data_IF_576041158702
#
_entry.id   IF_576041158702
#
_cell.length_a   1.000
_cell.length_b   1.000
_cell.length_c   1.000
_cell.angle_alpha   90.00
_cell.angle_beta   90.00
_cell.angle_gamma   90.00
#
_symmetry.space_group_name_H-M   'P 1'
#
loop_
_entity.id
_entity.type
_entity.pdbx_description
1 polymer ?
#
# COMPACT_ATOMS: atom_id res chain seq x y z
N UNK A 1 11.73 -1.20 -0.36
CA UNK A 1 11.80 -2.43 -1.14
C UNK A 1 12.13 -3.23 0.34
N UNK A 2 13.83 -3.10 0.91
CA UNK A 2 14.30 -4.09 2.12
C UNK A 2 13.13 -4.75 3.32
N UNK A 3 12.89 -3.31 4.07
CA UNK A 3 11.79 -3.26 5.02
C UNK A 3 10.56 -4.05 4.16
N UNK A 4 10.10 -3.87 2.70
CA UNK A 4 8.83 -4.70 3.26
C UNK A 4 9.41 -6.35 2.83
N UNK A 5 10.13 -6.70 2.76
CA UNK A 5 10.58 -8.34 2.45
C UNK A 5 10.95 -8.63 3.95
N UNK A 6 11.63 -7.60 4.64
CA UNK A 6 12.47 -8.00 6.12
C UNK A 6 10.68 -8.25 6.90
N UNK A 7 9.97 -6.96 7.34
CA UNK A 7 8.88 -7.16 7.88
C UNK A 7 7.19 -8.16 7.50
N UNK A 8 6.95 -7.75 5.79
CA UNK A 8 6.28 -8.14 5.02
C UNK A 8 6.69 -9.56 4.04
N UNK A 9 5.68 -9.65 2.79
CA UNK A 9 5.88 -10.17 2.39
C UNK A 9 6.64 -9.42 0.93
N UNK A 10 7.41 -9.43 -0.02
CA UNK A 10 7.70 -8.54 -0.81
C UNK A 10 6.89 -9.42 -2.16
N UNK A 11 6.73 -10.27 -2.49
CA UNK A 11 5.91 -10.83 -3.73
C UNK A 11 4.82 -10.16 -3.79
N UNK A 12 4.08 -10.64 -2.65
CA UNK A 12 2.52 -10.26 -2.20
C UNK A 12 2.78 -8.56 -2.65
N UNK A 13 3.30 -7.96 -1.62
CA UNK A 13 3.15 -6.44 -2.09
C UNK A 13 3.36 -6.11 -3.76
N UNK A 14 4.09 -6.68 -4.27
CA UNK A 14 4.39 -6.36 -5.77
C UNK A 14 3.44 -7.03 -6.43
N UNK A 15 3.11 -8.71 -6.34
CA UNK A 15 1.59 -9.20 -7.13
C UNK A 15 0.53 -7.24 -6.72
N UNK A 16 -0.06 -7.22 -5.18
CA UNK A 16 -0.46 -6.01 -4.98
C UNK A 16 -0.76 -4.59 -5.28
N UNK A 17 1.16 -4.31 -5.58
CA UNK A 17 1.20 -3.00 -6.51
C UNK A 17 0.56 -3.11 -8.32
N UNK A 18 0.31 -4.63 -8.86
CA UNK A 18 -0.09 -4.83 -9.94
C UNK A 18 -1.51 -4.12 -10.30
N UNK A 19 -2.03 -4.26 -9.38
CA UNK A 19 -3.49 -3.53 -9.13
C UNK A 19 -3.94 -2.34 -9.70
N UNK A 20 -2.39 -1.43 -9.56
CA UNK A 20 -2.84 -0.03 -9.61
C UNK A 20 -2.94 0.23 -11.43
N UNK A 21 -2.91 -0.51 -12.13
CA UNK A 21 -3.11 -0.76 -13.67
C UNK A 21 -4.54 -0.98 -13.86
N UNK A 22 -5.23 -1.57 -13.09
CA UNK A 22 -6.52 -1.89 -13.48
C UNK A 22 -7.51 -1.24 -12.31
N UNK A 23 -6.76 -0.44 -11.71
CA UNK A 23 -8.19 0.74 -11.07
C UNK A 23 -8.99 1.32 -11.79
N UNK A 24 -10.09 1.47 -11.53
CA UNK A 24 -11.41 1.94 -12.12
C UNK A 24 -11.81 3.53 -11.56
N UNK A 25 -12.57 4.24 -12.53
CA UNK A 25 -12.68 5.38 -11.64
C UNK A 25 -13.91 5.19 -10.74
N UNK A 26 -13.64 6.54 -9.46
CA UNK A 26 -14.37 5.80 -8.32
C UNK A 26 -13.53 4.72 -7.65
N UNK A 27 -13.03 3.33 -7.70
CA UNK A 27 -12.23 3.04 -7.12
C UNK A 27 -11.44 3.68 -5.84
N UNK A 28 -11.94 3.10 -4.46
CA UNK A 28 -11.80 2.69 -3.38
C UNK A 28 -10.27 2.56 -2.96
N UNK A 29 -8.96 3.37 -2.20
CA UNK A 29 -8.36 3.10 -1.85
C UNK A 29 -7.98 3.27 -0.85
N UNK A 30 -7.74 2.14 0.77
CA UNK A 30 -7.53 2.34 1.85
C UNK A 30 -5.77 2.94 1.83
N UNK A 31 -5.15 3.80 2.31
CA UNK A 31 -3.92 4.12 2.70
C UNK A 31 -3.65 4.07 4.50
N UNK A 32 -2.94 3.17 4.39
CA UNK A 32 -3.38 2.46 6.22
C UNK A 32 -1.76 2.80 6.54
N UNK A 33 -1.96 3.74 8.26
CA UNK A 33 -0.61 3.89 8.73
C UNK A 33 -0.93 2.95 10.55
N UNK A 34 0.09 2.24 10.66
CA UNK A 34 0.65 1.65 11.69
C UNK A 34 1.05 2.20 13.03
N UNK A 35 0.53 3.90 12.56
CA UNK A 35 1.11 4.39 13.68
C UNK A 35 0.25 5.82 13.81
N UNK A 36 0.18 5.90 15.64
CA UNK A 36 -0.96 6.67 15.63
C UNK A 36 -0.34 8.38 15.56
N UNK A 37 0.43 8.44 15.06
CA UNK A 37 1.18 10.09 14.87
C UNK A 37 0.33 10.79 13.68
N UNK A 38 0.14 12.06 14.13
CA UNK A 38 -0.54 13.31 13.19
C UNK A 38 0.04 13.64 12.11
N UNK A 39 -0.21 13.55 10.95
CA UNK A 39 -0.25 13.67 9.72
C UNK A 39 0.46 15.20 9.68
N UNK A 40 1.42 15.37 9.22
CA UNK A 40 2.26 16.24 8.47
C UNK A 40 1.91 17.38 7.58
N UNK A 41 1.86 18.45 7.19
CA UNK A 41 1.97 18.94 5.87
C UNK A 41 3.23 18.49 4.61
N UNK A 42 2.51 18.49 3.21
CA UNK A 42 3.33 17.63 2.65
C UNK A 42 3.60 15.96 2.92
N UNK A 43 2.37 15.30 3.49
CA UNK A 43 2.43 14.29 3.83
C UNK A 43 2.80 13.12 2.68
N UNK A 44 3.53 12.30 2.29
CA UNK A 44 3.65 10.98 1.86
C UNK A 44 2.22 10.05 1.68
N UNK A 45 1.78 10.48 2.70
CA UNK A 45 0.32 9.49 3.38
C UNK A 45 -0.84 9.91 1.82
N UNK A 46 -0.88 11.13 2.74
CA UNK A 46 -2.33 11.83 2.10
C UNK A 46 -1.69 12.78 1.13
N UNK A 47 -1.15 13.33 0.60
CA UNK A 47 -0.69 14.29 -0.72
C UNK A 47 0.27 13.57 -1.83
N UNK A 48 0.79 12.70 -1.41
CA UNK A 48 2.00 12.04 -2.66
C UNK A 48 1.65 10.77 -3.03
N UNK A 49 1.33 9.69 -2.05
CA UNK A 49 0.61 8.48 -2.74
C UNK A 49 -0.56 8.84 -3.64
N UNK A 50 -1.33 9.52 -3.08
CA UNK A 50 -2.59 9.99 -3.76
C UNK A 50 -2.22 10.37 -4.98
N UNK A 51 -1.67 11.63 -5.07
CA UNK A 51 -0.93 12.12 -6.26
C UNK A 51 -0.40 11.43 -7.63
N UNK A 52 0.64 10.44 -6.78
CA UNK A 52 0.89 9.33 -8.07
C UNK A 52 0.15 8.14 -8.35
N UNK A 53 -0.82 7.91 -7.36
CA UNK A 53 -1.58 6.92 -7.88
C UNK A 53 -2.32 6.73 -9.21
N UNK A 54 -3.02 8.51 -8.43
CA UNK A 54 -4.09 8.74 -9.96
C UNK A 54 -3.45 9.00 -11.16
N UNK A 55 -2.16 9.76 -10.68
CA UNK A 55 -1.32 9.84 -12.29
C UNK A 55 -0.42 9.14 -12.57
N UNK A 56 -0.66 7.76 -12.02
CA UNK A 56 0.00 6.73 -12.96
C UNK A 56 -1.84 5.83 -13.70
N UNK A 57 -2.40 5.77 -12.88
CA UNK A 57 -3.75 4.80 -13.39
C UNK A 57 -4.29 6.05 -14.44
N UNK A 58 -4.63 7.42 -14.31
CA UNK A 58 -5.35 8.05 -15.26
C UNK A 58 -6.57 7.90 -14.76
N UNK A 59 -6.88 7.60 -13.18
CA UNK A 59 -8.05 7.43 -13.05
C UNK A 59 -8.67 8.18 -11.79
N UNK A 60 -9.78 8.60 -11.48
CA UNK A 60 -10.61 9.55 -10.23
C UNK A 60 -10.82 8.69 -9.36
N UNK A 61 -9.57 8.40 -8.44
CA UNK A 61 -9.49 7.66 -7.44
C UNK A 61 -10.16 8.10 -5.90
N UNK A 62 -10.95 6.97 -4.97
CA UNK A 62 -11.48 7.85 -3.80
C UNK A 62 -10.06 7.33 -2.58
N UNK A 63 -9.98 8.12 -2.20
CA UNK A 63 -8.96 7.69 -0.64
C UNK A 63 -9.75 7.96 0.71
N UNK A 64 -9.31 7.10 1.40
CA UNK A 64 -9.41 6.21 2.87
C UNK A 64 -8.51 5.63 3.55
N UNK A 65 -8.49 6.81 4.96
CA UNK A 65 -7.07 6.35 5.62
C UNK A 65 -7.66 6.40 7.05
N UNK A 66 -6.25 5.22 7.11
CA UNK A 66 -6.70 4.75 8.88
C UNK A 66 -4.92 5.02 9.65
N UNK A 67 -4.92 5.17 10.68
CA UNK A 67 -3.59 5.49 12.07
C UNK A 67 -3.82 4.88 12.77
N UNK A 68 -2.89 4.16 13.05
CA UNK A 68 -2.61 3.11 14.53
C UNK A 68 -3.33 2.06 14.40
N UNK A 69 -4.75 2.20 14.80
CA UNK A 69 -5.61 1.10 15.12
C UNK A 69 -5.14 -0.20 13.42
N UNK A 70 -6.42 -0.96 13.91
CA UNK A 70 -6.48 -2.00 12.64
C UNK A 70 -7.48 -1.57 11.51
N UNK A 71 -7.35 -2.59 10.34
CA UNK A 71 -8.28 -1.86 9.16
C UNK A 71 -9.46 -1.60 9.77
N UNK A 72 -10.12 -0.40 8.73
CA UNK A 72 -11.65 -0.61 8.95
C UNK A 72 -12.41 -1.58 8.95
N UNK A 73 -13.53 -1.87 9.99
CA UNK A 73 -14.54 -3.23 9.54
C UNK A 73 -15.04 -4.05 8.32
N UNK A 74 -15.50 -2.83 7.17
CA UNK A 74 -15.68 -3.22 5.94
C UNK A 74 -13.96 -2.97 4.85
N UNK A 75 -13.21 -4.11 4.81
CA UNK A 75 -12.60 -3.74 3.62
C UNK A 75 -12.78 -4.15 2.31
N UNK A 76 -13.61 -4.92 1.71
CA UNK A 76 -14.06 -5.33 0.73
C UNK A 76 -14.50 -4.39 -0.22
N UNK A 77 -14.76 -2.71 0.42
CA UNK A 77 -15.19 -1.52 -0.46
C UNK A 77 -13.87 -1.23 -1.28
N UNK A 78 -12.62 -1.49 -0.84
CA UNK A 78 -11.29 -1.44 -1.46
C UNK A 78 -10.97 -2.09 -2.02
N UNK A 79 -10.49 -1.30 -3.69
CA UNK A 79 -10.00 -2.20 -4.58
C UNK A 79 -8.60 -2.08 -4.53
N UNK A 80 -7.82 -1.62 -3.51
CA UNK A 80 -6.63 -1.93 -3.10
C UNK A 80 -6.51 -0.94 -1.35
N UNK A 81 -5.26 -1.95 -0.79
CA UNK A 81 -4.98 -1.40 0.07
C UNK A 81 -3.38 -0.92 0.05
N UNK A 82 -2.53 -0.08 0.08
CA UNK A 82 -1.35 1.26 0.32
C UNK A 82 -1.19 1.22 1.27
N UNK A 83 -0.36 -0.20 2.79
CA UNK A 83 -0.06 0.12 3.97
C UNK A 83 1.56 0.86 3.91
N UNK A 84 1.34 1.30 5.33
CA UNK A 84 2.73 2.07 5.25
C UNK A 84 4.02 1.17 5.55
N UNK A 85 5.44 1.61 5.88
CA UNK A 85 6.67 0.72 5.58
C UNK A 85 6.71 0.45 7.30
N UNK A 86 5.70 0.47 8.56
CA UNK A 86 5.64 -0.08 9.42
C UNK A 86 6.77 -0.44 10.55
N UNK A 87 7.45 0.86 10.57
CA UNK A 87 8.37 1.56 10.93
C UNK A 87 7.84 0.92 12.43
N UNK A 88 6.85 1.34 12.94
CA UNK A 88 6.70 1.12 14.55
C UNK A 88 5.99 -0.48 14.73
N UNK A 89 5.76 -1.41 13.92
CA UNK A 89 5.29 -2.66 13.60
C UNK A 89 6.40 -3.75 13.79
N UNK A 90 6.55 -5.45 14.35
CA UNK A 90 6.91 -5.86 14.27
C UNK A 90 6.65 -6.88 12.77
N UNK A 91 7.12 -7.38 12.64
CA UNK A 91 6.80 -8.85 11.58
C UNK A 91 6.03 -9.14 11.46
N UNK A 92 5.53 -10.02 12.58
CA UNK A 92 4.03 -10.61 12.93
C UNK A 92 2.54 -9.76 12.59
N UNK A 93 3.19 -8.45 13.58
CA UNK A 93 1.92 -7.66 13.17
C UNK A 93 1.47 -6.79 11.60
N UNK A 94 2.68 -7.23 11.32
CA UNK A 94 2.93 -7.17 9.59
C UNK A 94 1.91 -8.01 8.98
N UNK A 95 2.44 -8.50 9.47
CA UNK A 95 1.94 -10.66 8.47
C UNK A 95 0.21 -10.51 9.02
N UNK A 96 0.21 -10.41 10.25
CA UNK A 96 -1.24 -10.53 10.65
C UNK A 96 -2.50 -9.44 9.81
N UNK A 97 -1.73 -8.04 8.91
CA UNK A 97 -2.49 -7.19 8.46
C UNK A 97 -2.23 -7.41 7.16
N UNK A 98 -1.53 -8.10 6.72
CA UNK A 98 -1.54 -8.81 5.50
C UNK A 98 -2.86 -10.36 5.16
N UNK A 99 -2.66 -10.61 6.41
CA UNK A 99 -3.56 -11.88 5.90
C UNK A 99 -5.26 -11.18 6.25
N UNK A 100 -5.52 -10.18 6.91
CA UNK A 100 -6.43 -9.68 6.69
C UNK A 100 -7.18 -9.24 5.46
N UNK A 101 -5.83 -8.28 4.60
CA UNK A 101 -6.08 -7.94 3.81
C UNK A 101 -6.85 -9.37 2.50
N UNK A 102 -5.80 -10.30 2.82
CA UNK A 102 -6.25 -11.37 2.02
C UNK A 102 -7.18 -12.03 2.02
N UNK A 103 -7.86 -12.05 3.08
CA UNK A 103 -9.22 -12.48 3.67
C UNK A 103 -10.15 -12.14 3.09
N UNK A 104 -10.49 -10.48 3.09
CA UNK A 104 -11.15 -9.48 2.26
C UNK A 104 -10.84 -9.84 0.81
N UNK A 105 -9.70 -10.39 0.06
CA UNK A 105 -9.58 -10.85 -0.94
C UNK A 105 -9.15 -9.01 -1.41
N UNK A 106 -8.82 -8.34 -1.01
CA UNK A 106 -8.35 -7.32 -1.11
C UNK A 106 -6.43 -7.27 -1.64
N UNK A 107 -6.20 -6.49 -2.61
CA UNK A 107 -4.71 -6.75 -3.11
C UNK A 107 -4.38 -5.54 -1.75
N UNK A 108 -3.34 -6.18 -1.36
CA UNK A 108 -2.28 -5.45 -0.20
C UNK A 108 -1.06 -4.75 -1.20
N UNK A 109 -0.43 -3.73 -1.36
CA UNK A 109 0.73 -3.19 -1.31
C UNK A 109 1.74 -2.51 -0.42
N UNK A 110 2.93 -1.37 -0.25
CA UNK A 110 3.29 -0.98 0.54
C UNK A 110 3.59 0.34 -0.25
N UNK A 111 4.13 1.75 0.96
CA UNK A 111 4.40 2.23 0.08
C UNK A 111 5.46 2.62 -0.93
N UNK A 112 6.49 1.93 0.09
CA UNK A 112 7.79 1.80 -1.24
C UNK A 112 7.73 1.30 -2.44
N UNK A 113 6.93 0.29 -2.61
CA UNK A 113 6.63 -0.50 -3.44
C UNK A 113 5.58 0.35 -4.98
N UNK A 114 4.67 0.97 -4.24
CA UNK A 114 3.69 1.76 -4.87
C UNK A 114 4.73 2.83 -5.18
N UNK A 115 5.43 3.86 -4.69
CA UNK A 115 6.35 4.74 -5.01
C UNK A 115 7.14 4.56 -6.19
N UNK A 116 7.68 3.07 -6.15
CA UNK A 116 8.78 2.88 -7.09
C UNK A 116 8.17 2.32 -8.60
N UNK A 117 6.87 1.57 -8.39
CA UNK A 117 6.08 1.47 -9.15
C UNK A 117 5.42 2.65 -10.32
N UNK A 118 4.95 3.72 -9.17
CA UNK A 118 4.68 5.33 -10.15
C UNK A 118 5.88 5.97 -10.87
N UNK A 119 6.82 5.49 -9.82
CA UNK A 119 8.48 6.18 -10.84
C UNK A 119 8.96 5.64 -11.80
N UNK A 120 8.42 4.00 -12.38
CA UNK A 120 8.75 2.79 -13.34
C UNK A 120 10.54 2.68 -12.81
N UNK A 121 10.47 2.36 -11.73
CA UNK A 121 11.80 1.69 -10.92
C UNK A 121 11.31 0.58 -10.70
N UNK A 122 10.54 0.07 -10.07
CA UNK A 122 10.11 -1.07 -9.26
C UNK A 122 10.91 -2.50 -9.93
N UNK A 123 10.68 -2.40 -11.36
CA UNK A 123 11.68 -3.71 -11.60
C UNK A 123 13.17 -4.30 -11.24
N UNK A 124 13.58 -2.66 -11.48
CA UNK A 124 15.27 -2.15 -10.76
C UNK A 124 15.36 -2.48 -9.40
N UNK A 125 14.67 -2.34 -8.96
CA UNK A 125 15.02 -2.12 -7.39
C UNK A 125 14.46 -3.32 -6.97
N UNK A 126 13.90 -4.39 -7.10
CA UNK A 126 13.09 -5.66 -7.40
C UNK A 126 14.03 -7.11 -7.64
N UNK A 127 14.99 -6.40 -8.92
CA UNK A 127 15.59 -7.55 -9.75
C UNK A 127 16.41 -8.02 -8.72
N UNK A 128 17.09 -7.82 -8.05
CA UNK A 128 18.02 -8.70 -6.83
C UNK A 128 17.71 -9.77 -5.75
N UNK A 129 16.08 -9.32 -5.74
CA UNK A 129 15.45 -10.21 -5.45
C UNK A 129 14.57 -11.30 -6.24
N UNK A 130 14.67 -11.57 -7.15
CA UNK A 130 13.75 -12.24 -8.48
C UNK A 130 14.60 -13.45 -8.84
N UNK A 131 15.06 -14.39 -7.69
CA UNK A 131 15.46 -15.72 -8.66
C UNK A 131 14.70 -16.77 -9.23
#
# INVERSE_FOLDING_TARGET
>A
ILMSRLKGDLNEFIKGSKRAASLKDNDKILIAEACTHNAKDGDIARVKIPKMLSKFSGKKLEFSYTNGRDYPANLDEFALIVHCGGCMINKTMMKNRMQKASQAVVPITNYGIVISLCQGVLDRVTEIFRK
#
